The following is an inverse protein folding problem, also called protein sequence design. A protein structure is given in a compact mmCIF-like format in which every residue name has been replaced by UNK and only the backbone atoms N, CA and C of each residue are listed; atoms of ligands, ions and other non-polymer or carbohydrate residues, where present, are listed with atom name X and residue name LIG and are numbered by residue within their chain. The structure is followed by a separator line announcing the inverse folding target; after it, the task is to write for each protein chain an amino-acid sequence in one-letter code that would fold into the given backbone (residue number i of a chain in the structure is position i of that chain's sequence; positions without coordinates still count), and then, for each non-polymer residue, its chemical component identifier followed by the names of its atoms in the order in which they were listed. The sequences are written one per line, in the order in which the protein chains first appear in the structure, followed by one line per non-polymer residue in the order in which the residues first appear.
data_IF_962507412307
#
_entry.id   IF_962507412307
#
_cell.length_a   1.000
_cell.length_b   1.000
_cell.length_c   1.000
_cell.angle_alpha   90.00
_cell.angle_beta   90.00
_cell.angle_gamma   90.00
#
_symmetry.space_group_name_H-M   'P 1'
#
loop_
_entity.id
_entity.type
_entity.pdbx_description
1 polymer ?
#
# COMPACT_ATOMS: atom_id res chain seq x y z
N UNK A 1 22.35 8.58 -41.42
CA UNK A 1 23.01 9.58 -39.93
C UNK A 1 22.86 10.88 -40.09
N UNK A 2 21.28 10.74 -38.81
CA UNK A 2 20.65 12.12 -38.57
C UNK A 2 19.45 11.79 -37.41
N UNK A 3 20.08 11.26 -36.37
CA UNK A 3 19.51 11.41 -35.23
C UNK A 3 20.23 11.56 -33.87
N UNK A 4 20.00 12.81 -33.66
CA UNK A 4 20.70 13.21 -31.68
C UNK A 4 20.54 14.75 -31.97
N UNK A 5 19.86 15.04 -31.70
CA UNK A 5 19.13 16.78 -31.27
C UNK A 5 18.22 16.59 -29.68
N UNK A 6 18.15 16.15 -29.19
CA UNK A 6 16.21 16.16 -28.48
C UNK A 6 17.35 15.68 -27.44
N UNK A 7 18.19 16.25 -26.79
CA UNK A 7 18.84 15.99 -25.36
C UNK A 7 18.92 17.04 -24.40
N UNK A 8 18.47 18.34 -25.08
CA UNK A 8 18.73 19.56 -24.28
C UNK A 8 17.41 20.26 -23.84
N UNK A 9 16.41 19.69 -23.36
CA UNK A 9 15.34 20.42 -22.95
C UNK A 9 14.85 19.84 -21.33
N UNK A 10 16.11 20.16 -20.75
CA UNK A 10 15.62 20.11 -19.62
C UNK A 10 15.93 21.06 -18.49
N UNK A 11 16.18 22.51 -18.56
CA UNK A 11 16.29 23.18 -17.72
C UNK A 11 15.93 24.39 -17.59
N UNK A 12 15.04 24.55 -16.78
CA UNK A 12 14.39 25.93 -16.08
C UNK A 12 12.83 25.75 -16.02
N UNK A 13 12.50 25.82 -14.88
CA UNK A 13 12.69 26.28 -14.17
C UNK A 13 11.74 26.29 -12.84
N UNK A 14 12.81 26.24 -11.96
CA UNK A 14 12.03 26.01 -10.29
C UNK A 14 12.39 27.59 -10.00
N UNK A 15 11.27 27.63 -9.42
CA UNK A 15 10.97 29.39 -9.31
C UNK A 15 10.10 28.93 -7.80
N UNK A 16 10.83 28.44 -6.33
CA UNK A 16 10.83 28.60 -5.50
C UNK A 16 9.99 29.72 -4.96
N UNK A 17 9.81 29.85 -3.49
CA UNK A 17 8.33 30.67 -2.38
C UNK A 17 7.56 31.12 -3.00
N UNK A 18 6.34 30.88 -1.82
CA UNK A 18 5.08 31.98 -1.58
C UNK A 18 4.90 31.37 -0.37
N UNK A 19 5.36 31.52 0.49
CA UNK A 19 4.44 31.89 2.11
C UNK A 19 3.52 32.78 2.14
N UNK A 20 2.38 32.31 2.78
CA UNK A 20 1.53 33.14 2.55
C UNK A 20 0.70 31.60 4.33
N UNK A 21 1.11 31.79 5.57
CA UNK A 21 0.53 32.49 6.66
C UNK A 21 -0.92 32.19 6.93
N UNK A 22 -0.74 31.87 8.20
CA UNK A 22 -1.92 31.33 8.72
C UNK A 22 -2.89 32.32 9.19
N UNK A 23 -3.87 32.09 9.05
CA UNK A 23 -5.15 33.13 9.35
C UNK A 23 -6.56 31.77 10.06
N UNK A 24 -6.74 32.04 11.58
CA UNK A 24 -7.39 31.00 12.51
C UNK A 24 -8.81 32.12 11.92
N UNK A 25 -9.74 31.55 12.05
CA UNK A 25 -11.07 31.85 12.39
C UNK A 25 -11.87 31.52 13.64
N UNK A 26 -11.44 31.98 15.06
CA UNK A 26 -12.14 32.06 16.04
C UNK A 26 -13.59 32.33 15.97
N UNK A 27 -15.06 31.28 16.04
CA UNK A 27 -15.89 31.35 16.31
C UNK A 27 -16.00 30.88 17.26
N UNK A 28 -16.79 31.42 18.18
CA UNK A 28 -16.89 31.01 19.73
C UNK A 28 -18.57 29.97 20.04
N UNK A 29 -18.50 28.93 20.04
CA UNK A 29 -19.46 28.24 20.82
C UNK A 29 -19.56 27.52 22.03
N UNK A 30 -19.75 28.17 23.19
CA UNK A 30 -20.10 27.84 24.57
C UNK A 30 -20.07 26.73 25.29
N UNK A 31 -19.24 26.50 26.26
CA UNK A 31 -19.30 26.28 27.39
C UNK A 31 -20.03 25.14 27.60
N UNK A 32 -19.92 24.10 28.01
CA UNK A 32 -20.61 23.35 29.18
C UNK A 32 -19.69 22.31 29.90
N UNK A 33 -19.36 23.04 30.96
CA UNK A 33 -18.94 22.58 32.20
C UNK A 33 -19.35 21.14 32.61
N UNK A 34 -18.35 19.94 32.58
CA UNK A 34 -18.87 19.24 33.94
C UNK A 34 -17.12 18.42 33.84
N UNK A 35 -16.77 19.56 35.45
CA UNK A 35 -16.70 19.40 36.53
C UNK A 35 -15.43 18.07 36.29
N UNK A 36 -13.92 18.85 37.11
CA UNK A 36 -12.89 18.27 37.76
C UNK A 36 -12.60 17.73 38.77
N UNK A 37 -12.13 16.69 38.83
CA UNK A 37 -11.89 15.90 40.29
C UNK A 37 -10.38 15.25 39.49
N UNK A 38 -9.34 15.78 40.33
CA UNK A 38 -8.12 14.91 40.03
C UNK A 38 -7.70 13.37 41.00
N UNK A 39 -7.08 12.97 40.41
CA UNK A 39 -6.03 12.46 41.44
C UNK A 39 -4.87 11.95 40.66
N UNK A 40 -3.67 12.33 40.85
CA UNK A 40 -2.64 11.79 40.18
C UNK A 40 -1.91 10.73 41.01
N UNK A 41 -1.83 9.52 40.75
CA UNK A 41 -1.41 8.49 40.99
C UNK A 41 0.04 7.57 39.98
N UNK A 42 0.95 8.27 40.40
CA UNK A 42 1.93 6.57 39.77
C UNK A 42 1.88 5.77 40.51
N UNK A 43 2.16 4.69 39.78
CA UNK A 43 2.26 3.09 40.37
C UNK A 43 2.86 3.05 38.93
N UNK A 44 4.58 2.26 39.31
CA UNK A 44 5.66 1.51 39.06
C UNK A 44 5.13 0.26 39.18
N UNK A 45 4.55 -0.34 37.90
CA UNK A 45 5.00 -2.19 37.56
C UNK A 45 5.21 -1.78 36.65
N UNK A 46 6.74 -2.27 36.74
CA UNK A 46 7.35 -2.91 35.51
C UNK A 46 6.67 -4.16 34.98
N UNK A 47 5.92 -4.29 34.78
CA UNK A 47 5.19 -5.53 33.32
C UNK A 47 6.57 -5.96 32.62
N UNK A 48 7.14 -7.22 32.92
CA UNK A 48 8.44 -7.56 32.33
C UNK A 48 7.20 -8.38 30.98
N UNK A 49 7.29 -7.67 29.95
CA UNK A 49 6.95 -7.96 28.86
C UNK A 49 7.81 -9.38 28.56
N UNK A 50 8.11 -10.61 28.98
CA UNK A 50 7.87 -11.39 28.21
C UNK A 50 7.01 -11.80 27.25
N UNK A 51 7.37 -10.65 25.63
CA UNK A 51 6.56 -11.24 24.37
C UNK A 51 7.43 -12.38 24.55
N UNK A 52 6.86 -13.71 24.65
CA UNK A 52 6.85 -15.00 24.11
C UNK A 52 6.48 -14.46 22.40
N UNK A 53 7.90 -14.49 21.49
CA UNK A 53 7.96 -14.65 20.27
C UNK A 53 7.02 -15.74 19.43
N UNK A 54 6.11 -16.23 19.84
CA UNK A 54 5.49 -16.93 19.53
C UNK A 54 4.75 -17.24 18.01
N UNK A 55 5.81 -16.43 16.98
CA UNK A 55 5.37 -15.78 16.03
C UNK A 55 4.30 -17.34 15.62
N UNK A 56 3.50 -17.34 15.98
CA UNK A 56 2.48 -18.57 15.52
C UNK A 56 2.30 -18.30 14.19
N UNK A 57 3.23 -18.47 13.31
CA UNK A 57 2.73 -18.24 11.47
C UNK A 57 1.44 -18.96 11.04
N UNK A 58 0.21 -18.30 11.60
CA UNK A 58 -0.78 -19.12 11.46
C UNK A 58 -1.35 -18.58 9.62
N UNK A 59 -1.05 -18.86 8.92
CA UNK A 59 -1.30 -17.95 7.64
C UNK A 59 -2.69 -18.95 7.77
N UNK A 60 -3.42 -17.90 6.67
CA UNK A 60 -4.76 -18.56 7.04
C UNK A 60 -5.23 -19.28 5.66
N UNK A 61 -4.00 -19.28 5.09
CA UNK A 61 -4.30 -20.81 3.86
C UNK A 61 -3.07 -21.68 4.07
N UNK A 62 -3.04 -22.94 3.63
CA UNK A 62 -2.15 -24.01 3.63
C UNK A 62 -1.21 -23.75 1.99
N UNK A 63 -0.34 -24.11 1.98
CA UNK A 63 0.58 -24.62 0.63
C UNK A 63 0.08 -24.80 -0.29
N UNK A 64 -0.75 -26.31 0.14
CA UNK A 64 -1.41 -27.46 -0.66
C UNK A 64 -2.93 -26.72 -1.06
N UNK A 65 -3.73 -25.84 -0.50
CA UNK A 65 -4.72 -25.26 -0.24
C UNK A 65 -4.13 -23.81 -1.95
N UNK A 66 -3.20 -23.19 -1.68
CA UNK A 66 -2.42 -22.10 -2.71
C UNK A 66 -2.10 -23.00 -3.90
N UNK A 67 -1.44 -24.06 -4.28
CA UNK A 67 -0.68 -24.47 -4.84
C UNK A 67 -1.91 -25.11 -5.77
N UNK A 68 -3.47 -25.59 -5.23
CA UNK A 68 -4.45 -25.90 -6.31
C UNK A 68 -5.28 -25.13 -6.54
N UNK A 69 -4.97 -23.60 -5.63
CA UNK A 69 -5.27 -22.45 -6.73
C UNK A 69 -4.89 -21.84 -7.50
N UNK A 70 -5.33 -22.02 -9.31
CA UNK A 70 -4.47 -21.49 -10.22
C UNK A 70 -4.23 -19.58 -9.88
N UNK A 71 -5.47 -19.20 -9.10
CA UNK A 71 -5.74 -17.46 -8.82
C UNK A 71 -4.70 -17.10 -7.72
N UNK A 72 -4.23 -17.96 -6.68
CA UNK A 72 -3.67 -17.66 -6.05
C UNK A 72 -2.55 -16.47 -6.01
N UNK A 73 -2.64 -15.47 -5.84
CA UNK A 73 -0.76 -14.58 -6.43
C UNK A 73 0.47 -15.19 -5.81
N UNK A 74 0.20 -15.87 -4.71
CA UNK A 74 1.79 -16.97 -4.46
C UNK A 74 1.22 -18.26 -3.97
N UNK A 75 1.97 -19.21 -3.89
CA UNK A 75 2.17 -20.54 -3.43
C UNK A 75 2.58 -20.41 -1.76
N UNK A 76 3.35 -19.41 -1.46
CA UNK A 76 3.64 -19.03 -0.35
C UNK A 76 2.48 -18.40 1.18
N UNK A 77 2.11 -19.25 1.81
CA UNK A 77 1.38 -19.06 2.77
C UNK A 77 1.58 -17.90 3.77
N UNK A 78 2.56 -17.30 3.35
CA UNK A 78 3.11 -16.24 4.54
C UNK A 78 3.60 -15.07 3.31
N UNK A 79 3.14 -14.82 2.57
CA UNK A 79 2.89 -13.78 1.70
C UNK A 79 1.28 -12.86 2.00
N UNK A 80 0.77 -14.11 2.65
CA UNK A 80 -1.20 -13.63 3.11
C UNK A 80 -1.00 -12.83 4.16
N UNK A 81 -1.58 -12.15 4.65
CA UNK A 81 -1.62 -11.51 6.35
C UNK A 81 -3.20 -12.13 6.65
N UNK A 82 -3.55 -11.51 8.13
CA UNK A 82 -4.80 -12.30 8.66
C UNK A 82 -6.47 -12.05 8.01
N UNK A 83 -6.20 -10.92 6.98
CA UNK A 83 -7.38 -11.00 6.25
C UNK A 83 -7.42 -11.84 5.31
N UNK A 84 -6.54 -12.86 4.81
CA UNK A 84 -6.00 -13.73 3.58
C UNK A 84 -5.85 -13.28 2.37
N UNK A 85 -5.15 -11.28 2.58
CA UNK A 85 -4.67 -10.68 1.49
C UNK A 85 -3.35 -10.94 0.80
N UNK A 86 -3.47 -10.95 -0.33
CA UNK A 86 -2.07 -11.33 -0.74
C UNK A 86 -1.06 -9.52 0.01
N UNK A 87 0.23 -10.18 0.16
CA UNK A 87 0.82 -8.61 0.84
C UNK A 87 2.20 -9.14 -0.31
N UNK A 88 2.74 -8.22 -0.94
CA UNK A 88 3.97 -8.06 -1.22
C UNK A 88 4.96 -8.34 -0.38
N UNK A 89 6.73 -9.06 -0.58
CA UNK A 89 7.22 -9.03 0.66
C UNK A 89 7.96 -7.66 0.46
N UNK A 90 7.57 -6.55 0.38
CA UNK A 90 8.61 -5.12 0.47
C UNK A 90 7.06 -4.32 0.89
N UNK A 91 6.24 -4.94 1.60
CA UNK A 91 4.78 -4.06 1.49
C UNK A 91 3.81 -3.76 0.18
N UNK A 92 2.81 -2.87 0.88
CA UNK A 92 2.59 -2.19 -0.37
C UNK A 92 3.39 -1.43 -1.42
N UNK A 93 3.12 -1.39 -2.87
CA UNK A 93 3.62 -0.93 -3.20
C UNK A 93 3.20 0.42 -3.92
N UNK A 94 3.86 1.76 -4.17
CA UNK A 94 3.56 3.07 -4.06
C UNK A 94 3.49 2.98 -5.63
N UNK A 95 3.41 1.84 -6.18
CA UNK A 95 3.72 2.09 -7.95
C UNK A 95 2.65 1.31 -8.26
N UNK A 96 1.44 2.50 -9.11
CA UNK A 96 0.36 1.84 -9.77
C UNK A 96 0.74 1.08 -10.31
N UNK A 97 1.86 0.59 -11.71
CA UNK A 97 2.09 -0.55 -12.34
C UNK A 97 2.29 -1.58 -12.11
N UNK A 98 2.35 -1.90 -10.89
CA UNK A 98 2.71 -3.03 -10.18
C UNK A 98 0.99 -3.93 -9.70
N UNK A 99 0.08 -2.97 -10.25
CA UNK A 99 -1.53 -3.72 -9.99
C UNK A 99 -1.59 -3.91 -11.45
N UNK A 100 -2.89 -4.75 -11.09
CA UNK A 100 -3.65 -4.38 -12.26
C UNK A 100 -4.60 -4.10 -12.41
N UNK A 101 -5.87 -3.88 -13.61
CA UNK A 101 -7.11 -3.06 -13.54
C UNK A 101 -8.19 -3.45 -12.41
N UNK A 102 -8.06 -4.63 -11.38
CA UNK A 102 -8.50 -5.34 -10.45
C UNK A 102 -8.09 -5.10 -9.39
N UNK A 103 -7.31 -4.09 -9.15
CA UNK A 103 -6.67 -3.89 -7.83
C UNK A 103 -5.61 -5.07 -7.40
N UNK A 104 -5.20 -6.31 -8.00
CA UNK A 104 -4.51 -7.09 -7.70
C UNK A 104 -2.95 -7.08 -8.03
N UNK A 105 -1.91 -7.50 -7.40
CA UNK A 105 -0.09 -7.24 -7.07
C UNK A 105 -0.24 -7.98 -8.28
N UNK A 106 0.56 -7.74 -9.15
CA UNK A 106 1.14 -8.43 -10.24
C UNK A 106 2.09 -7.39 -10.86
N UNK A 107 3.07 -7.27 -10.93
CA UNK A 107 4.39 -6.38 -11.09
C UNK A 107 4.51 -7.17 -12.60
N UNK A 108 4.76 -6.57 -13.72
CA UNK A 108 5.39 -6.33 -15.01
C UNK A 108 6.29 -7.27 -15.07
N UNK A 109 8.03 -7.17 -14.08
CA UNK A 109 8.90 -7.87 -13.78
C UNK A 109 9.12 -9.39 -13.29
N UNK A 110 7.67 -9.57 -13.09
CA UNK A 110 7.66 -10.89 -12.39
C UNK A 110 6.47 -11.76 -13.53
N UNK A 111 5.88 -11.45 -14.16
CA UNK A 111 4.73 -11.86 -15.64
C UNK A 111 5.67 -12.70 -16.80
N UNK A 112 5.21 -13.68 -16.82
CA UNK A 112 5.63 -14.17 -18.41
C UNK A 112 5.24 -13.53 -19.54
N UNK A 113 5.97 -13.80 -20.61
CA UNK A 113 5.38 -13.06 -21.77
C UNK A 113 3.81 -13.19 -22.14
N UNK A 114 3.26 -14.66 -22.32
CA UNK A 114 1.91 -15.02 -22.17
C UNK A 114 0.65 -14.43 -21.27
N UNK A 115 1.85 -14.51 -20.12
CA UNK A 115 0.39 -13.67 -18.74
C UNK A 115 0.35 -12.06 -19.30
N UNK A 116 1.10 -11.29 -19.90
CA UNK A 116 1.53 -9.89 -20.31
C UNK A 116 0.26 -9.90 -22.10
N UNK A 117 0.69 -10.68 -22.61
CA UNK A 117 0.32 -11.09 -23.28
C UNK A 117 -1.56 -10.87 -23.41
N UNK A 118 -2.21 -11.74 -22.41
CA UNK A 118 -3.68 -12.10 -22.08
C UNK A 118 -3.84 -11.11 -21.17
N UNK A 119 -3.20 -10.48 -20.64
CA UNK A 119 -3.33 -9.28 -19.83
C UNK A 119 -4.30 -7.85 -20.54
N UNK A 120 -3.12 -7.97 -21.73
CA UNK A 120 -2.78 -6.80 -22.75
C UNK A 120 -4.49 -6.92 -23.73
N UNK A 121 -5.00 -8.29 -23.81
CA UNK A 121 -5.59 -8.53 -24.75
C UNK A 121 -6.98 -8.90 -24.45
N UNK A 122 -7.88 -8.63 -22.51
CA UNK A 122 -8.30 -7.94 -22.09
C UNK A 122 -8.68 -6.73 -22.07
N UNK A 123 -7.77 -6.40 -21.50
CA UNK A 123 -8.04 -4.56 -21.90
C UNK A 123 -8.19 -3.86 -23.14
N UNK A 124 -7.83 -4.82 -24.46
CA UNK A 124 -8.52 -4.22 -25.39
C UNK A 124 -9.46 -5.30 -25.83
N UNK A 125 -10.08 -5.81 -25.88
CA UNK A 125 -11.11 -7.36 -25.97
C UNK A 125 -12.34 -6.10 -25.45
N UNK A 126 -11.89 -5.69 -23.75
CA UNK A 126 -13.17 -5.04 -23.42
C UNK A 126 -13.40 -3.60 -23.96
N UNK A 127 -12.11 -2.79 -24.54
CA UNK A 127 -12.55 -1.87 -25.15
C UNK A 127 -13.49 -1.66 -26.34
N UNK A 128 -13.41 -3.12 -27.06
CA UNK A 128 -13.88 -3.02 -28.17
C UNK A 128 -15.43 -3.32 -28.31
N UNK A 129 -15.88 -4.11 -27.06
CA UNK A 129 -16.85 -5.03 -26.79
C UNK A 129 -18.13 -3.82 -26.22
N UNK A 130 -17.60 -2.79 -25.93
CA UNK A 130 -18.56 -1.38 -25.20
C UNK A 130 -19.16 -0.97 -26.09
#
# INVERSE_FOLDING_TARGET
MKKICFLFMLIGIVAVIGACSSEDPTDDTSVNSVDSSTDDLTDDTSDELDTDNGESDSSIYTEEELESDPKAPSSNPNDYNDDGEYVPKNGVSDNPADYNANGEYKPVEDMTQEEIEKELESMVGDSINQ
#
